data_IF_627255411274
#
_entry.id   IF_627255411274
#
_cell.length_a   1.000
_cell.length_b   1.000
_cell.length_c   1.000
_cell.angle_alpha   90.00
_cell.angle_beta   90.00
_cell.angle_gamma   90.00
#
_symmetry.space_group_name_H-M   'P 1'
#
loop_
_entity.id
_entity.type
_entity.pdbx_description
1 polymer ?
#
# COMPACT_ATOMS: atom_id res chain seq x y z
N UNK A 1 -19.27 0.94 7.91
CA UNK A 1 -18.56 1.09 6.32
C UNK A 1 -18.71 0.74 4.86
N UNK A 2 -19.39 0.69 3.74
CA UNK A 2 -19.51 0.30 2.35
C UNK A 2 -18.93 -0.89 1.95
N UNK A 3 -17.83 -1.14 2.12
CA UNK A 3 -16.69 -1.80 1.57
C UNK A 3 -17.27 -3.33 2.64
N UNK A 4 -17.18 -2.65 4.04
CA UNK A 4 -17.76 -4.24 4.91
C UNK A 4 -19.30 -4.44 4.80
N UNK A 5 -20.26 -3.55 4.34
CA UNK A 5 -21.60 -4.00 4.18
C UNK A 5 -21.39 -5.12 3.06
N UNK A 6 -21.08 -4.54 1.71
CA UNK A 6 -20.59 -5.72 0.68
C UNK A 6 -20.29 -6.41 0.49
N UNK A 7 -19.04 -6.62 1.76
CA UNK A 7 -18.50 -7.97 1.92
C UNK A 7 -19.56 -9.18 2.58
N UNK A 8 -20.18 -8.64 3.83
CA UNK A 8 -21.23 -9.29 4.52
C UNK A 8 -22.47 -9.82 3.67
N UNK A 9 -22.66 -8.71 2.49
CA UNK A 9 -24.05 -8.97 2.00
C UNK A 9 -23.68 -10.32 0.63
N UNK A 10 -22.20 -10.03 0.32
CA UNK A 10 -21.93 -11.24 -1.01
C UNK A 10 -21.90 -12.41 -0.05
N UNK A 11 -21.29 -12.49 0.37
CA UNK A 11 -20.71 -14.25 1.23
C UNK A 11 -21.75 -14.56 2.36
N UNK A 12 -22.31 -15.89 1.90
CA UNK A 12 -23.36 -16.24 2.72
C UNK A 12 -22.69 -17.70 3.60
N UNK A 13 -21.26 -18.21 3.33
CA UNK A 13 -20.54 -18.69 4.22
C UNK A 13 -19.39 -17.75 4.07
N UNK A 14 -18.49 -18.33 5.37
CA UNK A 14 -16.97 -17.92 5.55
C UNK A 14 -16.21 -18.32 4.47
N UNK A 15 -16.26 -16.54 3.54
CA UNK A 15 -15.52 -16.64 2.11
C UNK A 15 -13.95 -17.13 2.33
N UNK A 16 -13.26 -18.06 1.16
CA UNK A 16 -11.63 -18.18 1.39
C UNK A 16 -10.73 -16.63 1.51
N UNK A 17 -9.73 -16.07 1.75
CA UNK A 17 -9.14 -15.37 1.49
C UNK A 17 -8.81 -14.78 0.14
N UNK A 18 -8.70 -15.52 -0.84
CA UNK A 18 -8.79 -14.97 -2.47
C UNK A 18 -10.18 -14.58 -2.92
N UNK A 19 -10.99 -15.35 -2.35
CA UNK A 19 -12.53 -14.70 -2.40
C UNK A 19 -13.12 -13.76 -2.03
N UNK A 20 -12.08 -12.95 -0.98
CA UNK A 20 -12.21 -11.48 -0.30
C UNK A 20 -11.43 -10.85 -1.08
N UNK A 21 -10.11 -11.14 -1.39
CA UNK A 21 -9.54 -10.69 -2.15
C UNK A 21 -9.64 -9.81 -3.29
N UNK A 22 -10.89 -11.04 -4.19
CA UNK A 22 -11.37 -10.50 -5.37
C UNK A 22 -12.76 -9.26 -5.45
N UNK A 23 -13.32 -10.21 -3.84
CA UNK A 23 -14.43 -9.15 -4.01
C UNK A 23 -14.27 -7.85 -3.47
N UNK A 24 -12.98 -7.13 -2.95
CA UNK A 24 -12.77 -6.03 -2.74
C UNK A 24 -11.96 -5.65 -4.07
N UNK A 25 -11.10 -6.13 -5.03
CA UNK A 25 -11.14 -5.35 -5.93
C UNK A 25 -12.45 -5.13 -7.08
N UNK A 26 -13.77 -5.84 -7.29
CA UNK A 26 -14.73 -5.91 -7.57
C UNK A 26 -15.29 -4.02 -6.89
N UNK A 27 -15.74 -4.44 -5.75
CA UNK A 27 -16.12 -3.04 -5.29
C UNK A 27 -15.68 -2.00 -5.06
N UNK A 28 -13.88 -1.87 -5.28
CA UNK A 28 -13.06 -0.57 -5.56
C UNK A 28 -13.40 -0.49 -7.24
N UNK A 29 -13.47 -1.25 -8.21
CA UNK A 29 -13.59 -0.56 -9.32
C UNK A 29 -14.71 0.11 -9.22
N UNK A 30 -16.11 -0.47 -8.66
CA UNK A 30 -17.06 0.38 -8.66
C UNK A 30 -16.87 1.79 -7.79
N UNK A 31 -16.55 2.01 -6.51
CA UNK A 31 -16.14 2.96 -6.00
C UNK A 31 -14.86 4.01 -6.59
N UNK A 32 -14.32 3.52 -7.76
CA UNK A 32 -13.23 4.46 -8.05
C UNK A 32 -13.48 4.89 -9.32
N UNK A 33 -14.97 4.57 -9.82
CA UNK A 33 -16.14 5.90 -10.72
C UNK A 33 -16.24 7.48 -9.69
N UNK A 34 -16.41 6.72 -8.63
CA UNK A 34 -16.79 8.13 -7.50
C UNK A 34 -15.84 8.90 -7.27
N UNK A 35 -14.61 8.75 -7.00
CA UNK A 35 -13.07 9.65 -7.01
C UNK A 35 -12.05 8.39 -6.86
N UNK A 36 -10.96 9.30 -6.30
CA UNK A 36 -9.65 8.63 -5.86
C UNK A 36 -9.66 8.61 -4.35
N UNK A 37 -9.19 7.28 -4.15
CA UNK A 37 -9.03 7.24 -2.62
C UNK A 37 -7.66 5.86 -2.56
N UNK A 38 -7.30 5.82 -1.41
CA UNK A 38 -6.04 5.10 -1.09
C UNK A 38 -7.30 4.39 0.06
N UNK A 39 -6.65 2.95 0.32
CA UNK A 39 -7.09 2.19 1.67
C UNK A 39 -6.28 1.42 2.16
N UNK A 40 -6.40 0.67 3.68
CA UNK A 40 -6.23 -0.30 4.09
C UNK A 40 -7.13 -1.02 4.48
N UNK A 41 -7.57 -2.21 4.35
CA UNK A 41 -8.36 -3.39 4.95
C UNK A 41 -7.76 -4.25 5.90
N UNK A 42 -8.85 -4.10 7.04
CA UNK A 42 -7.33 -5.90 7.72
C UNK A 42 -9.06 -6.26 8.16
N UNK A 43 -8.95 -7.40 9.13
CA UNK A 43 -9.59 -8.31 9.65
C UNK A 43 -8.91 -8.74 11.33
N UNK A 44 -7.41 -8.45 11.01
CA UNK A 44 -6.65 -8.59 12.20
C UNK A 44 -5.55 -9.76 11.68
N UNK A 45 -6.01 -10.66 10.67
CA UNK A 45 -5.57 -11.88 10.43
C UNK A 45 -4.42 -11.76 8.85
N UNK A 46 -5.36 -10.69 8.33
CA UNK A 46 -4.89 -10.39 6.87
C UNK A 46 -4.99 -8.71 6.67
N UNK A 47 -4.36 -8.41 5.33
CA UNK A 47 -4.21 -6.63 5.02
C UNK A 47 -4.18 -6.50 3.80
N UNK A 48 -5.12 -5.99 2.98
CA UNK A 48 -5.29 -5.21 1.90
C UNK A 48 -4.93 -3.80 1.90
N UNK A 49 -4.07 -3.49 0.82
CA UNK A 49 -4.01 -2.44 0.30
C UNK A 49 -4.22 -1.92 -1.05
N UNK A 50 -4.77 -0.48 -1.53
CA UNK A 50 -5.04 -0.43 -2.38
C UNK A 50 -4.41 1.12 -2.55
N UNK A 51 -3.79 1.62 -4.25
CA UNK A 51 -3.10 2.42 -4.12
C UNK A 51 -3.67 3.26 -5.55
N UNK A 52 -4.47 4.37 -5.03
CA UNK A 52 -4.46 5.02 -6.70
C UNK A 52 -4.22 6.66 -6.53
N UNK A 53 -3.50 6.75 -5.71
CA UNK A 53 -2.40 7.87 -5.82
C UNK A 53 -1.25 7.51 -5.26
N UNK A 54 -0.69 7.59 -4.15
CA UNK A 54 1.01 7.21 -3.84
C UNK A 54 0.50 6.32 -2.43
N UNK A 55 0.82 4.96 -2.48
CA UNK A 55 1.47 4.50 -1.30
C UNK A 55 2.91 3.42 -1.92
N UNK A 56 3.60 3.39 -0.55
CA UNK A 56 4.32 2.60 -0.34
C UNK A 56 4.45 1.54 0.76
N UNK A 57 5.03 0.14 0.32
CA UNK A 57 5.59 -0.60 1.44
C UNK A 57 6.66 -1.28 1.64
N UNK A 58 6.75 -1.87 2.63
CA UNK A 58 8.29 -2.78 3.08
C UNK A 58 8.41 -3.79 3.95
N UNK A 59 8.45 -4.52 3.61
CA UNK A 59 8.77 -5.65 4.41
C UNK A 59 9.80 -5.94 5.78
N UNK A 60 10.14 -5.87 6.39
CA UNK A 60 11.15 -6.48 7.42
C UNK A 60 11.00 -7.46 7.60
N UNK A 61 12.27 -8.58 7.63
CA UNK A 61 12.48 -9.89 8.31
C UNK A 61 13.23 -9.90 9.45
N UNK A 62 13.52 -10.37 10.35
CA UNK A 62 14.65 -10.44 11.46
C UNK A 62 15.44 -11.52 10.97
N UNK A 63 17.27 -10.93 11.12
CA UNK A 63 17.58 -9.70 11.99
C UNK A 63 17.11 -8.42 10.57
N UNK A 64 16.57 -6.96 11.49
CA UNK A 64 16.08 -6.30 11.29
C UNK A 64 17.85 -5.18 11.20
N UNK A 65 18.30 -4.15 10.49
CA UNK A 65 19.41 -3.52 10.34
C UNK A 65 18.94 -2.35 10.81
N UNK A 66 20.27 -1.40 10.94
CA UNK A 66 19.72 -0.47 10.88
C UNK A 66 19.61 0.40 9.68
N UNK A 67 18.10 1.70 9.78
CA UNK A 67 17.57 2.45 9.05
C UNK A 67 17.97 3.98 9.59
N UNK A 68 18.29 4.83 8.14
CA UNK A 68 18.17 6.30 8.33
C UNK A 68 16.78 7.09 8.13
N UNK A 69 16.27 7.85 9.20
CA UNK A 69 15.07 8.50 8.59
C UNK A 69 15.19 9.50 7.57
N UNK A 70 14.04 9.89 6.90
CA UNK A 70 14.48 10.66 6.09
C UNK A 70 14.06 12.25 6.41
N UNK A 71 13.34 12.04 8.11
CA UNK A 71 12.41 13.46 8.65
C UNK A 71 14.09 14.15 9.46
N UNK A 72 15.20 13.22 9.86
CA UNK A 72 16.29 13.75 10.62
C UNK A 72 17.47 12.95 9.88
N UNK A 73 18.64 13.10 10.78
CA UNK A 73 19.99 12.09 10.47
C UNK A 73 20.02 11.46 12.08
N UNK A 74 18.82 10.75 12.32
CA UNK A 74 18.50 9.71 12.97
C UNK A 74 18.80 8.35 12.42
N UNK A 75 19.35 7.65 13.22
CA UNK A 75 19.71 6.15 12.72
C UNK A 75 19.09 5.19 13.82
N UNK A 76 17.66 4.56 13.41
CA UNK A 76 17.34 3.59 14.62
C UNK A 76 17.92 2.05 14.14
N UNK A 77 18.29 1.41 15.34
CA UNK A 77 18.60 0.26 15.27
C UNK A 77 17.14 -0.81 15.39
N UNK A 78 17.42 -1.69 14.51
CA UNK A 78 15.58 -2.13 14.86
C UNK A 78 16.00 -3.46 15.16
N UNK A 79 17.09 -3.77 15.11
CA UNK A 79 17.53 -5.19 16.43
C UNK A 79 17.30 -5.22 17.58
N UNK A 80 17.43 -3.86 18.18
CA UNK A 80 17.19 -3.66 19.29
C UNK A 80 15.44 -4.08 20.39
N UNK A 81 14.39 -4.24 18.47
CA UNK A 81 13.23 -4.74 18.96
C UNK A 81 13.04 -5.90 18.62
N UNK A 82 13.85 -6.63 17.61
CA UNK A 82 13.31 -7.58 16.52
C UNK A 82 13.80 -9.39 17.94
N UNK A 83 12.48 -10.09 17.43
CA UNK A 83 12.98 -10.90 18.03
C UNK A 83 13.17 -12.30 17.20
N UNK A 84 14.08 -13.27 17.32
CA UNK A 84 13.97 -14.29 15.75
C UNK A 84 12.47 -14.99 14.67
N UNK A 85 12.21 -14.38 13.90
CA UNK A 85 11.15 -14.77 13.34
C UNK A 85 10.18 -14.02 13.09
N UNK A 86 10.51 -12.82 13.76
CA UNK A 86 9.70 -11.61 13.61
C UNK A 86 9.55 -11.30 11.99
N UNK A 87 8.47 -10.61 11.53
CA UNK A 87 8.42 -10.43 10.55
C UNK A 87 7.09 -8.92 10.39
N UNK A 88 7.62 -7.93 9.74
CA UNK A 88 7.01 -6.62 10.27
C UNK A 88 6.62 -6.07 8.37
N UNK A 89 5.30 -6.17 8.23
CA UNK A 89 5.54 -5.11 6.74
C UNK A 89 4.56 -3.57 7.33
N UNK A 90 5.55 -2.62 6.33
CA UNK A 90 4.85 -1.41 7.00
C UNK A 90 4.33 -0.77 5.24
N UNK A 91 3.27 -0.06 5.71
CA UNK A 91 2.05 0.40 4.35
C UNK A 91 2.32 1.96 4.90
N UNK A 92 2.66 2.84 4.12
CA UNK A 92 2.79 4.51 4.03
C UNK A 92 3.18 5.31 2.85
N UNK A 93 2.44 6.44 2.93
CA UNK A 93 2.36 7.02 2.03
C UNK A 93 3.17 7.57 1.28
N UNK A 94 4.42 7.75 1.86
CA UNK A 94 6.05 8.07 1.81
C UNK A 94 6.84 6.79 2.49
N UNK A 95 8.19 7.11 1.74
CA UNK A 95 9.00 5.90 2.83
C UNK A 95 9.46 7.02 3.46
N UNK A 96 9.76 6.19 4.88
CA UNK A 96 10.42 6.87 6.21
C UNK A 96 11.74 6.46 6.55
N UNK A 97 12.17 5.72 5.50
CA UNK A 97 13.81 5.92 5.61
C UNK A 97 14.47 5.79 4.30
N UNK A 98 15.64 6.22 4.44
CA UNK A 98 16.52 6.47 2.84
C UNK A 98 17.31 5.08 2.51
N UNK A 99 17.52 4.19 3.00
CA UNK A 99 18.69 3.47 2.95
C UNK A 99 18.00 1.74 2.63
N UNK A 100 16.02 1.89 2.68
CA UNK A 100 15.40 0.18 2.87
C UNK A 100 14.99 0.55 1.43
N UNK A 101 14.55 -1.00 1.03
CA UNK A 101 13.97 -1.58 -0.49
C UNK A 101 12.75 -1.56 -0.05
N UNK A 102 12.22 0.44 -0.22
CA UNK A 102 10.78 0.58 -0.51
C UNK A 102 9.90 0.43 -1.66
N UNK A 103 8.94 -0.04 -1.18
CA UNK A 103 8.11 -0.59 -2.65
C UNK A 103 7.13 0.23 -3.31
N UNK A 104 7.18 1.01 -4.16
CA UNK A 104 6.07 1.94 -4.57
C UNK A 104 4.96 0.96 -5.34
N UNK A 105 3.56 1.56 -4.82
CA UNK A 105 2.70 0.73 -5.32
C UNK A 105 1.98 1.66 -6.84
N UNK A 106 1.98 1.32 -7.65
CA UNK A 106 1.50 1.69 -8.90
C UNK A 106 -0.08 2.12 -9.19
N UNK A 107 -0.99 3.14 -9.32
CA UNK A 107 -2.33 3.47 -9.67
C UNK A 107 -2.48 2.19 -9.88
N UNK A 108 -4.24 2.20 -8.90
CA UNK A 108 -5.00 0.80 -9.14
C UNK A 108 -4.48 -0.32 -8.68
N UNK A 109 -2.87 -0.30 -8.27
CA UNK A 109 -2.73 -1.66 -7.65
C UNK A 109 -2.94 -1.86 -6.17
N UNK A 110 -3.11 -3.45 -6.13
CA UNK A 110 -3.56 -3.90 -4.67
C UNK A 110 -2.26 -4.66 -4.04
N UNK A 111 -2.22 -4.84 -2.86
CA UNK A 111 -1.11 -5.71 -2.42
C UNK A 111 -2.24 -6.48 -1.35
N UNK A 112 -2.08 -8.02 -1.39
CA UNK A 112 -2.61 -8.42 0.56
C UNK A 112 -1.55 -9.18 0.57
N UNK A 113 -1.71 -8.85 2.29
CA UNK A 113 -0.85 -9.64 3.11
C UNK A 113 -1.18 -10.20 3.94
N UNK A 114 -0.52 -11.29 4.68
CA UNK A 114 -0.70 -12.23 5.54
C UNK A 114 1.09 -12.73 6.50
N UNK A 115 0.50 -12.46 8.14
CA UNK A 115 1.81 -12.40 8.77
C UNK A 115 2.65 -11.61 8.12
N UNK A 116 2.69 -10.63 7.75
CA UNK A 116 3.72 -9.56 7.10
C UNK A 116 4.37 -10.33 5.87
N UNK A 117 3.99 -11.45 5.21
CA UNK A 117 4.26 -11.74 4.26
C UNK A 117 3.40 -10.92 2.58
N UNK A 118 3.58 -10.64 1.91
CA UNK A 118 2.55 -10.49 0.46
C UNK A 118 2.44 -11.91 -0.01
N UNK A 119 1.22 -12.14 -0.37
CA UNK A 119 0.50 -13.50 -0.94
C UNK A 119 -0.20 -12.96 -1.75
N UNK A 120 -0.75 -12.05 -2.00
CA UNK A 120 -0.84 -11.29 -3.27
C UNK A 120 -1.09 -9.87 -4.25
N UNK A 121 -0.81 -9.70 -5.43
CA UNK A 121 -0.04 -8.64 -5.78
C UNK A 121 -0.92 -8.46 -7.41
N UNK A 122 -1.58 -7.36 -6.86
CA UNK A 122 -1.98 -6.68 -8.28
C UNK A 122 -1.59 -5.73 -8.98
N UNK A 123 -0.84 -5.59 -10.16
CA UNK A 123 0.50 -4.65 -9.85
C UNK A 123 -0.71 -3.18 -11.04
N UNK A 124 -0.56 -2.28 -10.31
CA UNK A 124 -1.26 -1.20 -11.24
C UNK A 124 -0.45 -0.53 -12.18
N UNK A 125 -1.26 0.73 -12.85
CA UNK A 125 -0.30 1.02 -14.13
C UNK A 125 0.16 2.49 -13.68
N UNK A 126 1.58 2.71 -14.11
CA UNK A 126 2.32 3.63 -13.62
C UNK A 126 1.47 5.09 -14.50
N UNK A 127 0.79 5.80 -13.41
CA UNK A 127 0.25 6.60 -14.14
C UNK A 127 1.45 7.76 -14.76
N UNK A 128 1.83 7.61 -16.48
CA UNK A 128 2.24 8.76 -17.29
C UNK A 128 2.18 10.13 -16.82
N UNK A 129 3.40 11.08 -16.27
CA UNK A 129 3.40 12.17 -15.90
C UNK A 129 2.73 12.83 -16.99
N UNK A 130 1.23 13.42 -16.87
CA UNK A 130 1.27 14.61 -17.61
C UNK A 130 2.04 15.30 -17.53
N UNK A 131 2.98 15.81 -18.39
CA UNK A 131 3.76 16.65 -18.85
C UNK A 131 2.78 18.28 -18.61
N UNK A 132 2.75 18.87 -17.32
CA UNK A 132 2.27 20.76 -17.46
C UNK A 132 2.80 21.01 -18.50
N UNK A 133 3.21 21.08 -19.72
CA UNK A 133 3.32 22.33 -20.49
C UNK A 133 2.72 23.47 -20.53
N UNK A 134 2.86 23.89 -19.36
CA UNK A 134 1.91 25.53 -19.12
C UNK A 134 3.69 26.21 -18.81
N UNK A 135 4.35 26.68 -19.62
CA UNK A 135 5.51 27.18 -19.94
C UNK A 135 4.93 28.84 -20.37
N UNK A 136 4.54 29.43 -19.72
CA UNK A 136 3.70 30.74 -20.14
C UNK A 136 4.98 31.38 -20.77
N UNK A 137 4.78 31.84 -21.86
CA UNK A 137 5.32 32.91 -22.71
C UNK A 137 5.23 34.28 -21.90
N UNK A 138 5.69 34.82 -21.47
CA UNK A 138 5.42 36.10 -21.30
C UNK A 138 6.78 36.66 -21.59
N UNK A 139 5.77 37.08 -23.06
CA UNK A 139 6.65 38.39 -23.66
C UNK A 139 6.80 39.70 -22.75
N UNK A 140 7.72 39.85 -22.44
CA UNK A 140 8.30 41.31 -22.15
C UNK A 140 7.66 42.48 -23.64
N UNK A 141 6.98 43.58 -23.40
CA UNK A 141 7.04 44.76 -24.35
C UNK A 141 7.51 45.81 -23.55
#
# INVERSE_FOLDING_TARGET
CYMAEYLKNRFRRKPSEMEIFEAIQDITKELSQKGTFNFILSNGEWMIAHCSTNLHYLTRKAPFGKAHRIDDDGVIDFNDYAKDGDKVTIITTFPLTKDEPWVKMEHGGFVFFKEGDKIAEIVGVAKEMEDDGTLGNRVAA
#
